data_IF_926464444991
#
_entry.id   IF_926464444991
#
_cell.length_a   1.000
_cell.length_b   1.000
_cell.length_c   1.000
_cell.angle_alpha   90.00
_cell.angle_beta   90.00
_cell.angle_gamma   90.00
#
_symmetry.space_group_name_H-M   'P 1'
#
loop_
_entity.id
_entity.type
_entity.pdbx_description
1 polymer ?
#
# COMPACT_ATOMS: atom_id res chain seq x y z
N UNK A 1 8.67 -33.85 -9.14
CA UNK A 1 9.87 -34.02 -10.47
C UNK A 1 10.60 -33.02 -11.30
N UNK A 2 11.30 -32.39 -10.85
CA UNK A 2 11.89 -31.29 -11.20
C UNK A 2 13.43 -30.63 -10.63
N UNK A 3 14.19 -31.43 -9.79
CA UNK A 3 15.62 -30.98 -9.68
C UNK A 3 16.54 -31.54 -10.85
N UNK A 4 17.11 -30.66 -11.66
CA UNK A 4 18.65 -30.11 -12.21
C UNK A 4 19.41 -31.58 -11.43
N UNK A 5 19.74 -32.96 -11.65
CA UNK A 5 20.78 -33.37 -11.49
C UNK A 5 22.28 -32.82 -11.58
N UNK A 6 22.65 -31.46 -10.55
CA UNK A 6 23.77 -30.89 -11.45
C UNK A 6 24.32 -30.27 -9.75
N UNK A 7 25.77 -29.80 -10.17
CA UNK A 7 26.50 -28.91 -9.00
C UNK A 7 25.25 -28.03 -8.65
N UNK A 8 25.15 -27.05 -7.40
CA UNK A 8 25.04 -26.17 -7.30
C UNK A 8 25.05 -24.98 -8.05
N UNK A 9 24.50 -24.33 -8.76
CA UNK A 9 25.20 -23.28 -9.47
C UNK A 9 25.83 -21.97 -8.81
N UNK A 10 27.42 -21.71 -9.20
CA UNK A 10 27.84 -20.81 -8.73
C UNK A 10 27.19 -19.41 -8.24
N UNK A 11 27.59 -19.01 -6.68
CA UNK A 11 26.57 -17.68 -6.55
C UNK A 11 27.62 -16.37 -7.13
N UNK A 12 28.76 -16.59 -7.67
CA UNK A 12 29.56 -15.47 -8.08
C UNK A 12 29.11 -15.01 -9.69
N UNK A 13 29.14 -14.34 -10.28
CA UNK A 13 28.75 -14.09 -11.76
C UNK A 13 29.66 -13.90 -12.58
N UNK A 14 29.89 -15.07 -13.69
CA UNK A 14 30.66 -15.22 -14.61
C UNK A 14 31.31 -13.61 -15.28
N UNK A 15 30.41 -12.55 -15.33
CA UNK A 15 30.71 -11.65 -16.09
C UNK A 15 30.39 -10.27 -15.26
N UNK A 16 31.38 -9.18 -14.97
CA UNK A 16 30.71 -7.77 -14.52
C UNK A 16 29.87 -7.01 -14.83
N UNK A 17 29.48 -6.34 -14.21
CA UNK A 17 28.53 -5.68 -13.79
C UNK A 17 27.95 -4.89 -15.29
N UNK A 18 26.89 -4.83 -15.70
CA UNK A 18 26.81 -4.38 -16.99
C UNK A 18 26.95 -2.45 -16.32
N UNK A 19 27.62 -1.92 -17.64
CA UNK A 19 27.50 -0.17 -17.77
C UNK A 19 26.14 0.59 -17.71
N UNK A 20 26.08 1.53 -17.38
CA UNK A 20 25.35 2.50 -17.20
C UNK A 20 24.53 2.49 -18.65
N UNK A 21 25.30 2.33 -19.93
CA UNK A 21 25.02 2.77 -21.18
C UNK A 21 23.96 1.61 -21.63
N UNK A 22 25.10 0.31 -20.97
CA UNK A 22 24.37 -1.09 -21.45
C UNK A 22 23.27 -1.23 -20.77
N UNK A 23 22.78 -0.70 -19.90
CA UNK A 23 21.45 -1.00 -18.32
C UNK A 23 20.85 -0.31 -19.67
N UNK A 24 20.57 1.13 -20.05
CA UNK A 24 19.96 2.26 -20.61
C UNK A 24 19.61 1.53 -21.95
N UNK A 25 20.72 1.10 -22.93
CA UNK A 25 20.20 0.17 -24.57
C UNK A 25 19.52 -0.98 -24.05
N UNK A 26 19.62 -1.75 -22.71
CA UNK A 26 19.07 -2.76 -23.21
C UNK A 26 17.15 -2.33 -22.49
N UNK A 27 17.09 -1.53 -21.47
CA UNK A 27 16.17 -0.81 -21.10
C UNK A 27 15.12 -0.07 -22.28
N UNK A 28 15.79 0.58 -23.41
CA UNK A 28 14.79 0.88 -24.21
C UNK A 28 14.67 -0.34 -25.08
N UNK A 29 15.15 -1.12 -25.19
CA UNK A 29 15.13 -2.29 -26.74
C UNK A 29 14.31 -3.59 -25.84
N UNK A 30 14.63 -3.88 -25.08
CA UNK A 30 14.06 -5.01 -24.21
C UNK A 30 13.16 -4.93 -23.27
N UNK A 31 13.60 -4.08 -22.20
CA UNK A 31 12.86 -3.19 -20.64
C UNK A 31 10.85 -2.61 -21.35
N UNK A 32 11.43 -2.25 -22.09
CA UNK A 32 10.13 -1.55 -22.65
C UNK A 32 9.28 -2.85 -22.95
N UNK A 33 9.54 -3.77 -23.82
CA UNK A 33 8.87 -4.88 -23.79
C UNK A 33 8.33 -5.69 -22.42
N UNK A 34 9.70 -5.76 -21.63
CA UNK A 34 9.31 -6.78 -20.29
C UNK A 34 8.21 -5.90 -19.54
N UNK A 35 8.63 -4.65 -19.54
CA UNK A 35 7.37 -3.41 -18.80
C UNK A 35 6.24 -3.61 -19.20
N UNK A 36 5.72 -3.24 -20.14
CA UNK A 36 4.59 -3.79 -21.17
C UNK A 36 3.77 -4.67 -20.50
N UNK A 37 3.98 -5.77 -20.77
CA UNK A 37 4.02 -7.26 -19.86
C UNK A 37 3.64 -7.34 -18.66
N UNK A 38 4.49 -6.50 -17.81
CA UNK A 38 4.66 -6.56 -16.55
C UNK A 38 3.27 -6.14 -15.84
N UNK A 39 3.41 -4.67 -16.41
CA UNK A 39 2.31 -4.26 -16.36
C UNK A 39 0.90 -4.64 -16.58
N UNK A 40 0.62 -5.73 -17.46
CA UNK A 40 -0.61 -6.72 -17.67
C UNK A 40 -0.49 -7.19 -16.95
N UNK A 41 0.39 -8.00 -16.32
CA UNK A 41 -0.20 -8.62 -14.63
C UNK A 41 -0.47 -8.00 -13.76
N UNK A 42 0.05 -6.66 -13.22
CA UNK A 42 -0.04 -5.96 -12.28
C UNK A 42 -1.38 -4.87 -12.45
N UNK A 43 -1.93 -4.29 -13.61
CA UNK A 43 -3.02 -3.19 -13.85
C UNK A 43 -4.45 -4.28 -13.36
N UNK A 44 -4.77 -5.59 -13.99
CA UNK A 44 -5.90 -6.31 -13.66
C UNK A 44 -6.20 -6.16 -12.49
N UNK A 45 -5.44 -6.56 -11.58
CA UNK A 45 -5.42 -6.48 -9.83
C UNK A 45 -5.84 -5.05 -9.64
N UNK A 46 -5.27 -4.06 -9.81
CA UNK A 46 -5.81 -3.17 -9.32
C UNK A 46 -6.58 -2.26 -10.10
N UNK A 47 -6.90 -2.72 -11.51
CA UNK A 47 -8.42 -2.32 -11.76
C UNK A 47 -9.79 -3.32 -11.27
N UNK A 48 -9.44 -4.49 -10.57
CA UNK A 48 -9.80 -5.41 -9.96
C UNK A 48 -10.68 -4.58 -8.24
N UNK A 49 -9.73 -4.37 -8.13
CA UNK A 49 -9.83 -3.34 -6.66
C UNK A 49 -10.71 -2.37 -7.00
N UNK A 50 -9.88 -1.53 -7.68
CA UNK A 50 -10.90 -0.07 -8.15
C UNK A 50 -12.36 -0.72 -8.27
N UNK A 51 -12.68 -1.53 -9.28
CA UNK A 51 -14.14 -2.07 -9.60
C UNK A 51 -14.66 -2.46 -8.45
N UNK A 52 -14.43 -3.32 -7.10
CA UNK A 52 -14.80 -3.68 -5.95
C UNK A 52 -15.20 -2.72 -5.27
N UNK A 53 -14.20 -1.44 -5.25
CA UNK A 53 -14.49 -0.40 -4.36
C UNK A 53 -15.81 0.53 -5.10
N UNK A 54 -15.73 0.72 -6.41
CA UNK A 54 -16.77 1.52 -6.91
C UNK A 54 -17.97 0.28 -6.79
N UNK A 55 -18.07 -0.95 -6.63
CA UNK A 55 -19.49 -1.75 -6.47
C UNK A 55 -19.76 -1.22 -5.20
N UNK A 56 -18.93 -1.13 -3.93
CA UNK A 56 -18.76 -0.68 -2.57
C UNK A 56 -19.77 0.65 -2.64
N UNK A 57 -19.59 1.52 -2.95
CA UNK A 57 -19.60 2.59 -3.57
C UNK A 57 -21.13 3.14 -3.67
N UNK A 58 -21.59 2.26 -5.15
CA UNK A 58 -22.73 1.74 -6.00
C UNK A 58 -23.44 1.46 -5.27
N UNK A 59 -23.19 0.16 -3.97
CA UNK A 59 -24.16 -0.14 -3.04
C UNK A 59 -24.58 1.07 -1.93
N UNK A 60 -24.26 2.11 -1.82
CA UNK A 60 -24.48 3.07 -1.13
C UNK A 60 -24.44 2.85 0.67
N UNK A 61 -23.52 1.93 0.60
CA UNK A 61 -23.57 1.73 1.95
C UNK A 61 -22.50 2.48 2.35
N UNK A 62 -22.02 3.53 2.10
CA UNK A 62 -20.82 4.61 2.45
C UNK A 62 -21.27 5.41 3.46
N UNK A 63 -22.51 5.60 3.07
CA UNK A 63 -23.35 7.05 3.77
C UNK A 63 -23.43 6.26 5.28
N UNK A 64 -23.61 5.55 5.58
CA UNK A 64 -24.51 4.81 6.52
C UNK A 64 -23.12 4.29 7.80
N UNK A 65 -21.98 4.26 6.99
CA UNK A 65 -20.97 3.98 7.38
C UNK A 65 -20.25 5.49 8.44
N UNK A 66 -20.25 6.24 7.29
CA UNK A 66 -19.80 7.59 7.76
C UNK A 66 -20.46 8.19 9.08
N UNK A 67 -21.73 7.96 8.65
CA UNK A 67 -22.42 8.68 10.19
C UNK A 67 -22.60 8.05 11.15
N UNK A 68 -22.08 6.51 10.99
CA UNK A 68 -21.76 5.33 12.09
C UNK A 68 -20.41 5.94 12.77
N UNK A 69 -19.03 6.23 11.51
CA UNK A 69 -17.63 6.74 12.12
C UNK A 69 -18.05 8.08 12.98
N UNK A 70 -18.62 9.00 12.44
CA UNK A 70 -19.13 10.52 13.11
C UNK A 70 -19.36 10.21 14.05
N UNK A 71 -20.35 9.54 14.57
CA UNK A 71 -21.22 9.13 15.98
C UNK A 71 -20.42 8.68 16.94
N UNK A 72 -19.32 7.58 16.59
CA UNK A 72 -18.32 7.09 16.98
C UNK A 72 -17.58 8.14 17.57
N UNK A 73 -16.77 8.66 16.77
CA UNK A 73 -15.84 10.21 17.01
C UNK A 73 -16.55 11.05 18.07
N UNK A 74 -17.57 11.31 17.98
CA UNK A 74 -18.50 12.32 18.67
C UNK A 74 -18.28 11.76 20.35
N UNK A 75 -18.38 10.33 20.39
CA UNK A 75 -18.82 9.79 21.08
C UNK A 75 -17.20 9.48 22.16
N UNK A 76 -16.29 9.37 21.44
CA UNK A 76 -14.86 9.39 21.92
C UNK A 76 -14.25 10.96 22.70
N UNK A 77 -14.35 11.46 22.29
CA UNK A 77 -14.30 12.65 21.85
C UNK A 77 -15.12 13.79 23.27
N UNK A 78 -16.04 13.38 23.21
CA UNK A 78 -17.05 13.81 24.47
C UNK A 78 -16.67 12.96 25.99
N UNK A 79 -15.96 11.88 25.52
CA UNK A 79 -15.60 10.72 26.53
C UNK A 79 -14.03 11.50 27.22
N UNK A 80 -13.51 11.65 26.27
CA UNK A 80 -12.20 12.11 26.61
C UNK A 80 -12.10 13.42 27.31
N UNK A 81 -13.25 14.41 27.00
CA UNK A 81 -13.94 15.54 27.47
C UNK A 81 -14.38 15.61 28.99
N UNK A 82 -15.15 15.11 29.40
CA UNK A 82 -15.60 14.25 30.41
C UNK A 82 -14.84 13.95 31.52
N UNK A 83 -13.15 13.10 30.84
CA UNK A 83 -12.69 12.28 31.86
C UNK A 83 -11.57 13.67 31.67
N UNK A 84 -11.57 14.73 31.34
CA UNK A 84 -10.53 15.73 31.92
C UNK A 84 -11.05 16.45 33.36
N UNK A 85 -10.23 15.92 34.21
CA UNK A 85 -10.46 17.04 35.49
C UNK A 85 -10.30 18.48 35.01
N UNK A 86 -10.55 19.27 35.49
CA UNK A 86 -11.09 20.65 35.11
C UNK A 86 -9.57 21.05 36.07
N UNK A 87 -9.12 22.13 35.07
CA UNK A 87 -7.65 22.87 35.59
C UNK A 87 -7.90 23.00 37.24
N UNK A 88 -7.14 22.35 38.04
CA UNK A 88 -6.73 22.95 39.22
C UNK A 88 -6.47 24.25 39.15
N UNK A 89 -6.65 25.42 39.44
CA UNK A 89 -6.93 26.55 39.30
C UNK A 89 -6.60 27.32 40.70
N UNK A 90 -6.69 26.34 41.93
CA UNK A 90 -7.06 26.64 43.26
C UNK A 90 -5.90 26.07 43.93
N UNK A 91 -4.78 25.89 43.18
CA UNK A 91 -3.50 26.34 44.29
C UNK A 91 -2.56 27.28 43.60
N UNK A 92 -2.57 28.23 42.71
CA UNK A 92 -2.23 29.25 42.57
C UNK A 92 -2.39 30.87 43.30
N UNK A 93 -2.28 30.82 44.73
CA UNK A 93 -2.17 31.96 45.59
C UNK A 93 -3.20 31.17 47.29
N UNK A 94 -1.86 30.71 47.81
CA UNK A 94 -1.78 30.90 49.31
C UNK A 94 -0.19 30.65 49.20
#
# INVERSE_FOLDING_TARGET
>A
RGLAPGPAPSLEADRPPPTRTAALAWLATAGTGWVVRRCQDLLPELLRLAGDEVKHWARGTTAGLDLHAEHALSGALAALGARAPGPSLARMGE
#
